data_IF_754186770844
#
_entry.id   IF_754186770844
#
_cell.length_a   1.000
_cell.length_b   1.000
_cell.length_c   1.000
_cell.angle_alpha   90.00
_cell.angle_beta   90.00
_cell.angle_gamma   90.00
#
_symmetry.space_group_name_H-M   'P 1'
#
loop_
_entity.id
_entity.type
_entity.pdbx_description
1 polymer ?
#
# COMPACT_ATOMS: atom_id res chain seq x y z
N UNK A 1 8.79 13.53 -6.71
CA UNK A 1 10.00 12.83 -6.67
C UNK A 1 9.25 11.61 -6.11
N UNK A 2 9.90 10.55 -6.26
CA UNK A 2 9.42 9.54 -5.83
C UNK A 2 10.37 9.11 -4.11
N UNK A 3 10.05 8.30 -3.38
CA UNK A 3 10.54 8.13 -2.33
C UNK A 3 10.39 6.60 -2.40
N UNK A 4 11.24 5.85 -1.67
CA UNK A 4 11.57 4.46 -1.13
C UNK A 4 11.04 4.49 0.06
N UNK A 5 10.07 2.92 0.40
CA UNK A 5 9.17 2.72 1.38
C UNK A 5 9.23 1.89 1.40
N UNK A 6 9.45 1.42 2.51
CA UNK A 6 9.40 -0.61 2.41
C UNK A 6 8.12 -0.63 3.36
N UNK A 7 7.18 -2.13 3.15
CA UNK A 7 6.00 -2.57 3.59
C UNK A 7 6.38 -3.95 3.96
N UNK A 8 5.22 -4.40 4.73
CA UNK A 8 5.61 -5.84 4.93
C UNK A 8 4.27 -6.64 4.60
N UNK A 9 4.45 -7.22 3.37
CA UNK A 9 3.23 -7.87 2.57
C UNK A 9 2.20 -8.78 3.57
N UNK A 10 0.95 -8.31 3.54
CA UNK A 10 0.20 -9.38 4.58
C UNK A 10 -0.40 -10.35 4.41
N UNK A 11 0.19 -10.76 2.99
CA UNK A 11 -0.84 -12.18 2.40
C UNK A 11 0.86 -13.25 2.79
N UNK A 12 2.31 -12.80 2.47
CA UNK A 12 3.13 -13.65 2.72
C UNK A 12 4.04 -13.21 3.87
N UNK A 13 4.16 -12.21 4.39
CA UNK A 13 4.66 -11.96 5.58
C UNK A 13 6.22 -11.25 5.44
N UNK A 14 6.32 -11.21 3.67
CA UNK A 14 8.21 -10.66 3.90
C UNK A 14 7.90 -8.97 3.44
N UNK A 15 9.36 -8.59 3.74
CA UNK A 15 9.45 -7.21 3.67
C UNK A 15 9.56 -6.90 2.28
N UNK A 16 8.82 -5.64 1.91
CA UNK A 16 9.22 -5.35 0.11
C UNK A 16 8.90 -4.13 -0.15
N UNK A 17 10.48 -3.48 -0.77
CA UNK A 17 10.74 -1.94 -1.56
C UNK A 17 9.82 -2.10 -2.12
N UNK A 18 9.17 -0.26 -2.51
CA UNK A 18 8.17 0.05 -3.12
C UNK A 18 8.41 1.94 -3.25
N UNK A 19 8.65 1.91 -4.01
CA UNK A 19 8.90 3.23 -4.74
C UNK A 19 6.87 4.30 -4.75
N UNK A 20 6.89 5.14 -4.13
CA UNK A 20 5.75 5.77 -3.68
C UNK A 20 5.79 7.45 -3.88
N UNK A 21 4.86 7.88 -4.90
CA UNK A 21 5.05 8.85 -4.80
C UNK A 21 4.92 9.78 -3.56
N UNK A 22 6.21 10.62 -3.25
CA UNK A 22 5.60 11.24 -1.86
C UNK A 22 4.46 12.08 -2.24
N UNK A 23 3.81 11.87 -0.73
CA UNK A 23 2.50 13.01 -0.76
C UNK A 23 2.94 14.44 -1.01
N UNK A 24 2.40 15.35 -1.97
CA UNK A 24 2.12 16.69 -1.59
C UNK A 24 0.69 16.90 -1.40
N UNK A 25 0.60 17.02 -0.23
CA UNK A 25 -0.62 17.27 0.67
C UNK A 25 -1.19 16.10 1.70
N UNK A 26 -2.33 16.47 2.09
CA UNK A 26 -3.40 15.22 2.31
C UNK A 26 -3.37 13.90 2.14
N UNK A 27 -3.08 13.50 0.88
CA UNK A 27 -3.29 12.41 0.24
C UNK A 27 -2.48 11.32 0.72
N UNK A 28 -2.76 10.72 2.19
CA UNK A 28 -1.87 9.85 2.76
C UNK A 28 -1.40 9.00 2.51
N UNK A 29 -2.36 8.16 1.30
CA UNK A 29 -2.52 6.66 0.46
C UNK A 29 -2.50 6.23 -0.56
N UNK A 30 -1.33 5.33 -1.16
CA UNK A 30 -0.70 5.05 -2.26
C UNK A 30 -0.78 3.74 -2.60
N UNK A 31 -1.50 3.56 -3.43
CA UNK A 31 -1.77 1.94 -4.12
C UNK A 31 -0.32 1.09 -4.89
N UNK A 32 0.29 0.20 -3.95
CA UNK A 32 1.57 -0.60 -4.90
C UNK A 32 1.44 -1.82 -5.08
N UNK A 33 2.27 -2.03 -6.43
CA UNK A 33 1.60 -3.30 -7.02
C UNK A 33 2.93 -4.13 -6.16
N UNK A 34 2.48 -5.49 -4.96
CA UNK A 34 3.21 -5.99 -4.23
C UNK A 34 3.99 -7.44 -4.70
N UNK A 35 5.57 -7.09 -5.30
CA UNK A 35 5.79 -8.63 -6.07
C UNK A 35 5.99 -9.78 -5.65
N UNK A 36 5.89 -9.63 -3.52
CA UNK A 36 6.25 -10.76 -3.38
C UNK A 36 4.74 -12.00 -3.57
N UNK A 37 3.54 -11.21 -3.59
CA UNK A 37 2.54 -11.88 -3.62
C UNK A 37 1.54 -11.52 -5.23
N UNK A 38 2.00 -10.57 -5.75
CA UNK A 38 1.26 -10.26 -7.48
C UNK A 38 -0.18 -9.74 -7.19
N UNK A 39 -0.09 -9.00 -6.11
CA UNK A 39 -1.36 -8.25 -5.54
C UNK A 39 -1.14 -6.74 -5.25
N UNK A 40 -2.33 -5.76 -5.18
CA UNK A 40 -2.30 -4.35 -4.57
C UNK A 40 -2.59 -4.59 -3.78
N UNK A 41 -1.50 -3.33 -2.66
CA UNK A 41 -2.08 -3.02 -1.20
C UNK A 41 -2.34 -1.71 -1.32
N UNK A 42 -2.69 -1.23 -0.46
CA UNK A 42 -2.91 0.11 0.00
C UNK A 42 -1.98 -0.04 1.02
N UNK A 43 -0.56 1.69 0.84
CA UNK A 43 -0.22 1.68 1.82
C UNK A 43 -0.09 3.48 2.09
N UNK A 44 0.20 3.67 3.72
CA UNK A 44 0.21 5.06 3.69
C UNK A 44 1.75 5.41 3.56
N UNK A 45 1.53 6.03 2.23
CA UNK A 45 3.04 6.27 1.97
C UNK A 45 3.83 7.15 3.17
N UNK A 46 3.67 7.42 3.98
CA UNK A 46 4.81 8.39 5.15
C UNK A 46 5.56 7.26 6.03
N UNK A 47 4.09 6.34 6.21
CA UNK A 47 4.93 5.11 7.33
C UNK A 47 5.05 3.72 7.11
N UNK A 48 4.65 3.89 5.62
CA UNK A 48 4.91 2.11 4.98
C UNK A 48 3.52 1.24 5.38
N UNK A 49 2.60 1.24 6.53
CA UNK A 49 1.79 0.50 6.78
C UNK A 49 0.90 0.55 6.12
N UNK A 50 0.38 -1.06 5.57
CA UNK A 50 -0.67 -1.15 5.22
C UNK A 50 -2.01 -1.26 5.96
N UNK A 51 -2.75 -0.84 4.96
CA UNK A 51 -3.79 -0.64 5.21
C UNK A 51 -4.72 -1.57 4.97
N UNK A 52 -5.51 -2.90 6.17
CA UNK A 52 -6.12 -3.97 5.87
C UNK A 52 -7.31 -3.33 5.21
N UNK A 53 -8.29 -4.07 4.13
CA UNK A 53 -8.90 -4.48 3.47
C UNK A 53 -10.92 -3.62 4.41
N UNK A 54 -10.52 -4.53 5.67
CA UNK A 54 -11.72 -3.78 6.38
C UNK A 54 -11.70 -2.60 6.78
N UNK A 55 -10.39 -1.56 6.78
CA UNK A 55 -10.60 -0.46 7.09
C UNK A 55 -11.05 0.62 5.54
N UNK A 56 -11.28 -0.34 4.77
CA UNK A 56 -11.81 0.48 3.75
C UNK A 56 -13.47 0.27 3.23
N UNK A 57 -14.00 0.04 4.07
CA UNK A 57 -15.38 -0.16 4.21
C UNK A 57 -15.79 -1.63 3.71
N UNK A 58 -16.93 -2.47 3.54
CA UNK A 58 -17.36 -3.36 2.78
C UNK A 58 -16.84 -2.68 1.32
N UNK A 59 -16.31 -3.77 0.98
CA UNK A 59 -15.94 -3.71 -0.54
C UNK A 59 -16.74 -4.56 -1.26
N UNK A 60 -18.31 -3.64 -1.69
CA UNK A 60 -19.31 -3.21 -2.65
C UNK A 60 -18.85 -2.82 -3.96
N UNK A 61 -17.23 -3.82 -4.03
CA UNK A 61 -17.54 -3.95 -5.65
C UNK A 61 -18.44 -5.07 -6.20
N UNK A 62 -19.34 -4.21 -6.96
CA UNK A 62 -20.27 -4.93 -8.02
C UNK A 62 -19.35 -4.94 -9.04
N UNK A 63 -18.83 -6.77 -10.00
CA UNK A 63 -18.27 -5.91 -11.25
C UNK A 63 -19.13 -5.96 -12.49
#
# INVERSE_FOLDING_TARGET
MDGPITFRCPQTGADVDAFVQQPKGLSRFETVNCPACMRFHFIDGMTGAVLPPTLLGPANWTP
#
